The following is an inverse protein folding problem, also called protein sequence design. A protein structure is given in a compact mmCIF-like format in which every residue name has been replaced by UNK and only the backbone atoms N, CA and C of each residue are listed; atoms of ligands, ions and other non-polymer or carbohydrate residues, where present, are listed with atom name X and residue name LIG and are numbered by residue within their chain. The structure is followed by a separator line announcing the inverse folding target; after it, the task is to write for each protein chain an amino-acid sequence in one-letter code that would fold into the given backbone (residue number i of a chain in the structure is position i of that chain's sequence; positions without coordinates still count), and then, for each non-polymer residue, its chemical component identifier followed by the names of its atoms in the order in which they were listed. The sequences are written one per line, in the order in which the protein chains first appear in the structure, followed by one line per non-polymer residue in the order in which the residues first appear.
data_IF_194535816121
#
_entry.id   IF_194535816121
#
_cell.length_a   1.000
_cell.length_b   1.000
_cell.length_c   1.000
_cell.angle_alpha   90.00
_cell.angle_beta   90.00
_cell.angle_gamma   90.00
#
_symmetry.space_group_name_H-M   'P 1'
#
loop_
_entity.id
_entity.type
_entity.pdbx_description
1 polymer ?
#
# COMPACT_ATOMS: atom_id res chain seq x y z
N UNK A 1 5.51 -42.79 26.39
CA UNK A 1 5.30 -42.44 25.26
C UNK A 1 4.39 -41.48 24.32
N UNK A 2 3.11 -41.60 24.46
CA UNK A 2 1.87 -40.98 24.42
C UNK A 2 2.00 -39.23 24.33
N UNK A 3 3.04 -38.81 25.82
CA UNK A 3 2.88 -37.44 26.36
C UNK A 3 4.42 -36.61 25.15
N UNK A 4 4.93 -37.26 24.55
CA UNK A 4 5.88 -37.20 23.46
C UNK A 4 5.37 -36.97 22.46
N UNK A 5 4.64 -37.81 21.97
CA UNK A 5 3.63 -37.53 20.55
C UNK A 5 2.73 -36.91 21.10
N UNK A 6 1.96 -36.39 21.64
CA UNK A 6 1.79 -34.66 22.42
C UNK A 6 2.05 -33.88 21.76
N UNK A 7 3.56 -33.82 22.47
CA UNK A 7 4.60 -32.62 22.25
C UNK A 7 5.10 -32.77 21.17
N UNK A 8 5.06 -33.61 20.54
CA UNK A 8 5.41 -33.30 18.48
C UNK A 8 3.96 -32.87 18.04
N UNK A 9 2.47 -33.18 18.19
CA UNK A 9 1.93 -32.26 17.43
C UNK A 9 2.04 -31.13 17.38
N UNK A 10 1.43 -30.59 19.09
CA UNK A 10 2.21 -29.52 19.01
C UNK A 10 3.21 -28.47 18.83
N UNK A 11 4.10 -29.28 18.59
CA UNK A 11 5.63 -28.62 17.99
C UNK A 11 4.89 -28.10 16.62
N UNK A 12 4.22 -29.17 15.90
CA UNK A 12 4.01 -29.15 14.54
C UNK A 12 2.84 -28.00 14.30
N UNK A 13 2.22 -28.35 15.34
CA UNK A 13 0.81 -26.96 14.78
C UNK A 13 1.66 -25.89 15.18
N UNK A 14 1.99 -25.42 15.53
CA UNK A 14 2.75 -23.97 16.63
C UNK A 14 3.86 -23.94 15.24
N UNK A 15 4.76 -24.69 14.54
CA UNK A 15 5.58 -24.57 13.63
C UNK A 15 4.42 -24.41 12.22
N UNK A 16 3.67 -24.52 11.69
CA UNK A 16 2.40 -24.39 10.86
C UNK A 16 1.69 -22.88 11.11
N UNK A 17 1.33 -22.73 12.22
CA UNK A 17 0.93 -21.12 12.61
C UNK A 17 2.11 -20.43 12.27
N UNK A 18 3.22 -20.46 12.39
CA UNK A 18 4.31 -19.71 12.55
C UNK A 18 4.87 -19.42 10.88
N UNK A 19 4.78 -20.35 9.95
CA UNK A 19 5.00 -19.92 8.79
C UNK A 19 4.22 -18.64 7.71
N UNK A 20 2.62 -18.58 8.07
CA UNK A 20 2.14 -17.54 7.86
C UNK A 20 2.32 -16.55 7.94
N UNK A 21 2.46 -16.05 9.67
CA UNK A 21 3.18 -15.19 10.05
C UNK A 21 4.35 -14.62 9.44
N UNK A 22 5.44 -15.79 9.56
CA UNK A 22 6.28 -15.01 8.55
C UNK A 22 6.28 -14.53 7.54
N UNK A 23 5.33 -14.91 6.82
CA UNK A 23 5.37 -14.63 5.49
C UNK A 23 4.32 -13.16 5.08
N UNK A 24 3.82 -13.02 6.53
CA UNK A 24 2.75 -11.85 6.81
C UNK A 24 3.44 -10.74 6.67
N UNK A 25 4.87 -10.51 7.69
CA UNK A 25 5.78 -10.27 8.03
C UNK A 25 6.71 -9.35 6.72
N UNK A 26 7.31 -10.61 6.23
CA UNK A 26 8.13 -10.49 4.92
C UNK A 26 7.20 -9.45 4.13
N UNK A 27 5.66 -9.76 3.47
CA UNK A 27 4.69 -9.14 2.70
C UNK A 27 4.68 -7.92 3.26
N UNK A 28 4.57 -7.98 4.47
CA UNK A 28 4.41 -5.74 5.18
C UNK A 28 5.96 -5.21 4.67
N UNK A 29 6.65 -5.57 4.72
CA UNK A 29 8.23 -5.44 4.77
C UNK A 29 8.09 -5.20 3.25
N UNK A 30 7.91 -6.05 2.01
CA UNK A 30 8.03 -5.68 0.37
C UNK A 30 7.92 -4.40 0.15
N UNK A 31 8.57 -4.15 -0.64
CA UNK A 31 8.55 -2.61 -1.37
C UNK A 31 7.45 -2.48 -1.94
N UNK A 32 7.05 -2.93 -3.09
CA UNK A 32 5.40 -3.40 -3.45
C UNK A 32 4.68 -2.70 -2.51
N UNK A 33 4.15 -3.67 -1.55
CA UNK A 33 3.40 -2.85 0.18
C UNK A 33 3.51 -1.47 0.65
N UNK A 34 4.85 -1.27 0.95
CA UNK A 34 4.88 0.10 0.88
C UNK A 34 4.76 1.15 0.08
N UNK A 35 4.79 0.73 -0.86
CA UNK A 35 4.36 1.79 -2.37
C UNK A 35 2.83 1.77 -2.26
N UNK A 36 2.10 0.26 -2.15
CA UNK A 36 0.91 0.30 -2.49
C UNK A 36 0.43 1.13 -1.28
N UNK A 37 0.60 1.36 -0.21
CA UNK A 37 0.11 1.75 1.20
C UNK A 37 0.31 3.72 0.97
N UNK A 38 1.44 4.00 0.49
CA UNK A 38 1.60 5.56 -0.63
C UNK A 38 0.81 5.95 -1.17
N UNK A 39 0.58 4.65 -2.58
CA UNK A 39 -0.16 5.11 -3.87
C UNK A 39 -2.24 5.24 -3.12
N UNK A 40 -2.53 4.48 -2.13
CA UNK A 40 -3.60 4.35 -1.46
C UNK A 40 -3.77 5.68 -0.49
N UNK A 41 -3.10 6.08 0.14
CA UNK A 41 -3.12 7.30 0.71
C UNK A 41 -2.91 8.65 0.11
N UNK A 42 -2.33 8.40 -1.46
CA UNK A 42 -2.81 9.51 -1.98
C UNK A 42 -3.89 9.46 -2.72
N UNK A 43 -4.38 8.77 -3.72
CA UNK A 43 -6.21 8.34 -3.90
C UNK A 43 -7.35 8.71 -3.13
N UNK A 44 -7.07 8.23 -1.32
CA UNK A 44 -7.83 8.82 -0.61
C UNK A 44 -8.13 10.21 0.30
N UNK A 45 -6.94 10.43 0.09
CA UNK A 45 -6.33 12.77 -0.22
C UNK A 45 -7.24 12.79 -1.04
N UNK A 46 -6.98 12.66 -2.61
CA UNK A 46 -7.18 13.14 -3.24
C UNK A 46 -8.87 13.29 -3.49
N UNK A 47 -9.26 12.37 -3.13
CA UNK A 47 -10.98 12.16 -3.38
C UNK A 47 -11.58 12.94 -2.14
N UNK A 48 -11.25 13.01 -0.94
CA UNK A 48 -11.45 13.58 0.59
C UNK A 48 -11.25 15.07 0.07
N UNK A 49 -10.30 15.67 -0.38
CA UNK A 49 -9.70 17.11 -1.13
C UNK A 49 -10.73 17.53 -1.78
N UNK A 50 -11.11 16.89 -2.70
CA UNK A 50 -12.64 16.95 -3.91
C UNK A 50 -13.29 17.38 -3.34
N UNK A 51 -13.75 16.17 -2.44
CA UNK A 51 -15.24 16.71 -1.95
C UNK A 51 -15.26 17.98 -0.95
N UNK A 52 -14.08 17.73 -0.15
CA UNK A 52 -14.48 19.18 0.23
C UNK A 52 -14.33 20.28 -0.04
N UNK A 53 -13.69 20.50 -1.21
CA UNK A 53 -13.54 21.53 -2.51
C UNK A 53 -14.77 22.04 -2.45
N UNK A 54 -15.06 20.65 -3.21
CA UNK A 54 -16.97 21.26 -3.95
C UNK A 54 -18.04 22.10 -2.49
N UNK A 55 -17.77 21.19 -1.36
CA UNK A 55 -18.61 21.84 -0.28
C UNK A 55 -17.93 22.86 0.35
N UNK A 56 -16.68 23.12 0.14
CA UNK A 56 -16.33 24.96 0.42
C UNK A 56 -16.87 25.94 -0.71
N UNK A 57 -16.57 25.49 -1.61
CA UNK A 57 -17.21 26.32 -2.82
C UNK A 57 -18.62 26.51 -3.20
N UNK A 58 -19.55 25.67 -2.65
CA UNK A 58 -20.42 25.70 -2.30
C UNK A 58 -21.37 26.78 -1.62
N UNK A 59 -20.65 27.31 -0.30
CA UNK A 59 -20.72 27.91 0.96
C UNK A 59 -20.22 29.23 0.72
N UNK A 60 -18.99 29.05 0.14
CA UNK A 60 -18.04 30.32 -0.52
C UNK A 60 -17.72 30.61 -1.40
N UNK A 61 -18.45 31.16 -2.40
CA UNK A 61 -18.07 30.81 -3.98
C UNK A 61 -16.69 32.04 -4.50
N UNK A 62 -16.86 32.99 -3.54
CA UNK A 62 -15.73 33.27 -3.82
C UNK A 62 -14.69 33.84 -3.14
N UNK A 63 -14.49 32.61 -2.03
CA UNK A 63 -13.51 32.23 -1.48
C UNK A 63 -12.10 31.52 -2.00
N UNK A 64 -10.69 31.79 -2.29
CA UNK A 64 -9.50 31.34 -2.71
C UNK A 64 -9.11 30.37 -1.86
N UNK A 65 -8.89 29.04 -2.59
CA UNK A 65 -8.26 28.25 -1.66
C UNK A 65 -6.79 27.74 -2.04
N UNK A 66 -5.71 27.62 -1.50
CA UNK A 66 -4.46 27.33 -2.04
C UNK A 66 -4.37 26.03 -2.68
N UNK A 67 -3.64 26.21 -3.94
CA UNK A 67 -3.20 24.57 -4.59
C UNK A 67 -2.96 23.60 -3.81
N UNK A 68 -3.72 22.44 -4.51
CA UNK A 68 -3.14 20.96 -3.83
C UNK A 68 -1.74 20.77 -3.96
N UNK A 69 -0.83 20.43 -2.96
CA UNK A 69 0.65 20.16 -3.23
C UNK A 69 0.48 18.84 -3.70
N UNK A 70 -0.56 17.93 -3.98
CA UNK A 70 -0.77 16.22 -4.93
C UNK A 70 -1.49 16.77 -6.57
N UNK A 71 -1.35 17.99 -6.86
CA UNK A 71 -1.75 18.76 -7.78
C UNK A 71 -0.68 17.98 -8.88
N UNK A 72 -0.59 17.48 -9.75
CA UNK A 72 -0.08 17.15 -10.92
C UNK A 72 -0.29 18.14 -12.04
N UNK A 73 1.17 19.04 -12.14
CA UNK A 73 1.40 20.23 -12.88
C UNK A 73 1.86 19.56 -14.28
N UNK A 74 1.58 20.33 -15.31
CA UNK A 74 2.27 19.87 -16.83
C UNK A 74 3.96 19.80 -16.82
N UNK A 75 4.15 20.63 -15.96
CA UNK A 75 5.96 20.38 -15.71
C UNK A 75 6.28 18.75 -14.50
N UNK A 76 5.76 18.46 -13.90
CA UNK A 76 5.48 16.88 -13.72
C UNK A 76 5.32 16.14 -14.09
N UNK A 77 4.75 15.93 -15.98
CA UNK A 77 4.51 15.31 -16.74
C UNK A 77 6.34 14.91 -17.50
N UNK A 78 6.94 16.01 -16.94
CA UNK A 78 8.37 15.93 -17.58
C UNK A 78 9.47 15.02 -16.96
N UNK A 79 8.85 14.86 -15.42
CA UNK A 79 8.89 13.78 -14.87
C UNK A 79 8.69 12.27 -15.26
N UNK A 80 9.56 11.90 -15.22
CA UNK A 80 8.91 10.07 -15.82
C UNK A 80 8.73 9.57 -14.49
N UNK A 81 7.19 9.61 -13.93
CA UNK A 81 6.66 9.27 -12.99
C UNK A 81 5.86 7.26 -13.99
N UNK A 82 6.39 6.34 -13.55
CA UNK A 82 6.03 4.80 -14.13
C UNK A 82 4.11 4.71 -13.96
N UNK A 83 3.59 5.29 -14.86
CA UNK A 83 2.22 4.89 -14.61
C UNK A 83 1.94 3.22 -14.42
N UNK A 84 2.24 2.48 -15.08
CA UNK A 84 2.34 0.73 -15.10
C UNK A 84 3.31 0.29 -14.45
N UNK A 85 3.49 0.21 -13.55
CA UNK A 85 4.14 -0.71 -12.40
C UNK A 85 3.31 -2.31 -13.05
N UNK A 86 4.12 -3.03 -14.19
CA UNK A 86 3.80 -4.44 -14.05
C UNK A 86 3.89 -4.95 -12.45
N UNK A 87 2.67 -5.71 -12.46
CA UNK A 87 2.62 -6.48 -11.13
C UNK A 87 3.00 -8.27 -11.16
N UNK A 88 4.24 -8.16 -11.71
CA UNK A 88 4.97 -9.69 -12.06
C UNK A 88 6.64 -9.76 -11.21
N UNK A 89 5.56 -10.41 -9.80
CA UNK A 89 6.34 -11.05 -9.07
C UNK A 89 7.55 -12.23 -9.42
N UNK A 90 7.45 -12.06 -10.67
CA UNK A 90 8.27 -12.95 -11.30
C UNK A 90 9.88 -13.07 -10.90
N UNK A 91 10.30 -14.17 -10.17
CA UNK A 91 11.71 -14.39 -9.99
C UNK A 91 12.33 -14.27 -10.99
N UNK A 92 13.16 -13.17 -11.28
CA UNK A 92 14.21 -13.09 -12.45
C UNK A 92 15.14 -14.37 -12.64
N UNK A 93 15.07 -15.31 -13.95
CA UNK A 93 15.80 -16.36 -14.06
C UNK A 93 17.40 -16.30 -13.67
N UNK A 94 18.14 -16.88 -12.95
CA UNK A 94 19.19 -16.71 -12.96
C UNK A 94 20.18 -17.23 -13.74
N UNK A 95 21.62 -16.67 -14.06
CA UNK A 95 22.56 -16.76 -15.05
C UNK A 95 23.14 -18.02 -15.39
#
# INVERSE_FOLDING_TARGET
MDDELLQTVKALESARAELPRQSIIQYKESLGFKEGLKRMGRVTYEYGYRVALARFHARHPDAEVEEDPFTIHPEDDLVSMERQHAFDDSVPPEP
#
